data_IF_919659836343
#
_entry.id   IF_919659836343
#
_cell.length_a   1.000
_cell.length_b   1.000
_cell.length_c   1.000
_cell.angle_alpha   90.00
_cell.angle_beta   90.00
_cell.angle_gamma   90.00
#
_symmetry.space_group_name_H-M   'P 1'
#
loop_
_entity.id
_entity.type
_entity.pdbx_description
1 polymer ?
#
# COMPACT_ATOMS: atom_id res chain seq x y z
N UNK A 1 -37.85 32.63 20.75
CA UNK A 1 -36.86 32.78 19.84
C UNK A 1 -36.81 32.07 18.70
N UNK A 2 -36.72 33.14 17.65
CA UNK A 2 -37.34 32.76 16.56
C UNK A 2 -36.34 32.28 15.34
N UNK A 3 -36.81 31.01 14.86
CA UNK A 3 -36.37 30.32 13.85
C UNK A 3 -35.50 31.38 12.99
N UNK A 4 -35.15 32.10 12.73
CA UNK A 4 -34.75 32.58 11.48
C UNK A 4 -34.23 31.48 10.08
N UNK A 5 -35.29 30.54 9.56
CA UNK A 5 -34.84 29.85 8.98
C UNK A 5 -34.71 30.35 7.17
N UNK A 6 -33.04 30.59 7.27
CA UNK A 6 -32.40 30.49 6.28
C UNK A 6 -33.46 29.92 4.77
N UNK A 7 -33.49 31.03 3.91
CA UNK A 7 -34.10 30.91 2.27
C UNK A 7 -32.71 30.75 1.00
N UNK A 8 -32.82 30.43 0.40
CA UNK A 8 -31.82 30.51 -0.43
C UNK A 8 -31.94 31.27 -1.93
N UNK A 9 -31.38 31.93 -2.56
CA UNK A 9 -31.86 32.80 -3.41
C UNK A 9 -33.05 32.85 -4.42
N UNK A 10 -33.81 31.64 -4.26
CA UNK A 10 -34.71 31.14 -4.73
C UNK A 10 -35.87 31.24 -3.49
N UNK A 11 -35.52 31.38 -2.40
CA UNK A 11 -37.04 31.60 -1.38
C UNK A 11 -36.98 30.40 -0.45
N UNK A 12 -36.37 29.46 -1.11
CA UNK A 12 -36.32 27.99 -0.33
C UNK A 12 -35.77 27.77 0.92
N UNK A 13 -36.50 27.16 2.19
CA UNK A 13 -35.69 26.85 3.13
C UNK A 13 -34.90 25.71 2.96
N UNK A 14 -33.99 24.87 3.20
CA UNK A 14 -33.25 23.79 3.46
C UNK A 14 -33.91 22.75 3.28
N UNK A 15 -35.20 22.63 3.65
CA UNK A 15 -36.10 21.58 3.59
C UNK A 15 -36.89 21.23 2.66
N UNK A 16 -37.27 22.57 1.99
CA UNK A 16 -37.95 23.04 0.81
C UNK A 16 -37.26 22.12 -0.52
N UNK A 17 -35.79 22.93 -0.06
CA UNK A 17 -34.88 22.72 -1.14
C UNK A 17 -34.47 20.97 -1.26
N UNK A 18 -34.03 20.15 -0.43
CA UNK A 18 -33.93 19.08 -0.25
C UNK A 18 -34.97 17.89 -0.85
N UNK A 19 -36.57 18.42 -0.44
CA UNK A 19 -37.81 17.96 -0.74
C UNK A 19 -37.42 17.76 -2.48
N UNK A 20 -37.28 18.88 -3.36
CA UNK A 20 -37.40 18.80 -4.98
C UNK A 20 -36.38 18.91 -5.21
N UNK A 21 -34.80 18.26 -4.27
CA UNK A 21 -33.75 18.15 -5.11
C UNK A 21 -33.61 16.39 -5.65
N UNK A 22 -33.53 16.80 -6.86
CA UNK A 22 -33.18 15.39 -8.07
C UNK A 22 -31.88 15.16 -8.30
N UNK A 23 -31.15 14.22 -7.49
CA UNK A 23 -29.70 14.23 -7.96
C UNK A 23 -29.66 13.31 -8.65
N UNK A 24 -30.60 13.17 -9.61
CA UNK A 24 -30.52 11.96 -10.87
C UNK A 24 -30.18 13.43 -12.25
N UNK A 25 -30.13 14.26 -12.04
CA UNK A 25 -29.73 15.28 -12.95
C UNK A 25 -28.52 15.58 -13.12
N UNK A 26 -27.48 15.07 -12.69
CA UNK A 26 -25.98 14.69 -12.59
C UNK A 26 -25.68 13.44 -13.07
N UNK A 27 -24.35 13.34 -14.09
CA UNK A 27 -24.02 12.43 -14.23
C UNK A 27 -23.18 11.73 -13.19
N UNK A 28 -22.83 10.36 -12.75
CA UNK A 28 -22.29 9.93 -11.13
C UNK A 28 -21.40 9.42 -11.79
N UNK A 29 -20.17 9.06 -11.36
CA UNK A 29 -18.74 8.13 -11.39
C UNK A 29 -19.58 7.07 -10.15
N UNK A 30 -18.90 5.84 -11.13
CA UNK A 30 -19.12 4.87 -9.81
C UNK A 30 -17.66 5.04 -9.16
N UNK A 31 -17.81 4.67 -7.33
CA UNK A 31 -16.38 4.43 -6.37
C UNK A 31 -16.09 3.16 -6.39
N UNK A 32 -14.81 3.14 -6.27
CA UNK A 32 -14.77 1.85 -6.11
C UNK A 32 -13.36 2.16 -5.42
N UNK A 33 -12.70 1.04 -4.23
CA UNK A 33 -11.95 0.74 -3.33
C UNK A 33 -10.79 -0.65 -3.69
N UNK A 34 -9.26 -0.09 -3.76
CA UNK A 34 -8.65 -1.21 -3.89
C UNK A 34 -7.60 -1.29 -3.13
N UNK A 35 -7.25 -2.35 -2.61
CA UNK A 35 -6.43 -2.56 -1.19
C UNK A 35 -5.28 -3.48 -1.59
N UNK A 36 -3.90 -2.38 -0.92
CA UNK A 36 -2.70 -2.66 -1.34
C UNK A 36 -2.21 -3.70 -0.05
N UNK A 37 -2.61 -5.37 0.24
CA UNK A 37 -2.36 -5.45 1.39
C UNK A 37 -0.90 -6.07 1.39
N UNK A 38 0.03 -5.45 1.96
CA UNK A 38 1.49 -5.71 1.98
C UNK A 38 1.86 -6.49 3.35
N UNK A 39 2.84 -7.75 2.82
CA UNK A 39 3.64 -8.22 4.24
C UNK A 39 4.87 -8.99 3.48
N UNK A 40 5.83 -8.99 4.69
CA UNK A 40 7.10 -9.78 4.99
C UNK A 40 6.94 -11.26 4.82
N UNK A 41 7.61 -11.70 4.26
CA UNK A 41 7.40 -13.04 4.28
C UNK A 41 9.19 -13.70 4.67
N UNK A 42 9.83 -14.79 4.75
CA UNK A 42 10.73 -15.44 4.56
C UNK A 42 10.63 -16.40 3.70
N UNK A 43 11.92 -16.13 2.56
CA UNK A 43 12.19 -17.11 1.74
C UNK A 43 13.21 -18.20 2.13
N UNK A 44 12.09 -19.20 1.87
CA UNK A 44 13.26 -20.93 2.25
C UNK A 44 14.16 -20.35 1.00
N UNK A 45 15.12 -20.60 1.18
CA UNK A 45 16.97 -20.58 0.72
C UNK A 45 17.17 -21.57 1.29
N UNK A 46 17.50 -22.86 0.70
CA UNK A 46 18.09 -24.37 1.45
C UNK A 46 19.78 -24.20 2.11
N UNK A 47 19.82 -23.09 2.82
CA UNK A 47 21.21 -22.87 3.55
C UNK A 47 20.52 -22.67 5.05
N UNK A 48 20.83 -23.47 5.78
CA UNK A 48 21.18 -24.32 7.31
C UNK A 48 21.80 -23.06 8.23
N UNK A 49 22.69 -22.19 7.23
CA UNK A 49 23.58 -21.57 7.92
C UNK A 49 23.42 -20.11 7.98
N UNK A 50 22.12 -19.59 7.44
CA UNK A 50 21.97 -18.08 7.08
C UNK A 50 20.61 -18.01 7.67
N UNK A 51 20.56 -16.67 8.08
CA UNK A 51 18.86 -16.29 8.30
C UNK A 51 18.09 -16.87 6.91
N UNK A 52 17.07 -16.54 7.01
CA UNK A 52 15.90 -16.50 6.17
C UNK A 52 16.00 -15.16 5.39
N UNK A 53 16.59 -14.92 3.68
CA UNK A 53 16.05 -13.79 3.05
C UNK A 53 14.35 -12.95 3.51
N UNK A 54 14.23 -12.15 3.28
CA UNK A 54 12.84 -11.28 3.65
C UNK A 54 12.71 -10.92 2.20
N UNK A 55 11.33 -10.98 2.12
CA UNK A 55 10.79 -9.74 0.51
C UNK A 55 9.44 -9.85 0.86
N UNK A 56 9.18 -8.62 0.34
CA UNK A 56 7.99 -7.79 0.72
C UNK A 56 6.92 -8.47 -0.24
N UNK A 57 5.33 -8.70 -0.01
CA UNK A 57 4.92 -9.70 -0.85
C UNK A 57 3.54 -8.55 -0.72
N UNK A 58 3.06 -8.41 -1.85
CA UNK A 58 1.50 -7.87 -1.74
C UNK A 58 0.72 -9.00 -2.45
N UNK A 59 -0.46 -8.88 -2.12
CA UNK A 59 -1.39 -9.72 -2.50
C UNK A 59 -2.18 -9.26 -3.74
N UNK A 60 -2.45 -10.21 -4.58
CA UNK A 60 -2.96 -9.72 -5.47
C UNK A 60 -4.29 -11.28 -6.15
N UNK A 61 -5.34 -10.99 -6.72
CA UNK A 61 -6.65 -11.96 -6.58
C UNK A 61 -6.63 -11.71 -8.51
N UNK A 62 -7.07 -13.47 -8.62
CA UNK A 62 -7.19 -13.41 -10.11
C UNK A 62 -8.37 -12.60 -10.84
N UNK A 63 -8.85 -12.50 -11.70
CA UNK A 63 -9.81 -11.67 -12.63
C UNK A 63 -10.71 -12.99 -13.06
N UNK A 64 -11.53 -13.17 -12.80
CA UNK A 64 -12.26 -14.29 -13.29
C UNK A 64 -13.64 -13.86 -14.22
N UNK A 65 -13.42 -12.41 -14.35
CA UNK A 65 -14.62 -11.98 -15.35
C UNK A 65 -13.77 -11.06 -16.07
N UNK A 66 -14.74 -10.50 -17.18
CA UNK A 66 -14.30 -8.95 -18.06
C UNK A 66 -14.60 -8.04 -17.24
N UNK A 67 -13.91 -6.79 -17.26
CA UNK A 67 -12.98 -6.77 -18.56
C UNK A 67 -11.62 -7.25 -17.44
N UNK A 68 -10.65 -7.59 -18.26
CA UNK A 68 -9.29 -8.49 -18.01
C UNK A 68 -9.58 -9.80 -17.21
N UNK A 69 -10.45 -10.67 -18.19
CA UNK A 69 -9.96 -11.95 -17.21
C UNK A 69 -9.27 -12.84 -17.05
N UNK A 70 -8.55 -13.56 -16.66
CA UNK A 70 -7.20 -13.94 -16.06
C UNK A 70 -5.94 -12.61 -15.82
N UNK A 71 -6.18 -11.68 -15.62
CA UNK A 71 -5.19 -10.52 -15.60
C UNK A 71 -5.55 -10.81 -14.10
N UNK A 72 -4.44 -10.36 -13.12
CA UNK A 72 -4.37 -9.87 -11.74
C UNK A 72 -4.37 -8.24 -11.64
N UNK A 73 -5.43 -8.51 -10.20
CA UNK A 73 -5.51 -7.23 -9.88
C UNK A 73 -5.40 -7.18 -8.29
N UNK A 74 -5.55 -5.89 -7.79
CA UNK A 74 -5.73 -5.59 -6.24
C UNK A 74 -6.79 -5.78 -5.72
N UNK A 75 -6.92 -6.33 -4.58
CA UNK A 75 -8.19 -6.99 -4.31
C UNK A 75 -9.09 -5.72 -4.02
N UNK A 76 -10.22 -5.40 -4.12
CA UNK A 76 -11.08 -4.63 -4.38
C UNK A 76 -12.81 -4.24 -4.85
N UNK A 77 -13.12 -3.52 -4.55
CA UNK A 77 -15.00 -3.70 -5.31
C UNK A 77 -15.35 -2.17 -4.88
N UNK A 78 -16.88 -2.16 -5.76
CA UNK A 78 -17.49 -1.07 -5.57
C UNK A 78 -18.15 -0.86 -4.19
N UNK A 79 -17.82 0.63 -3.98
CA UNK A 79 -18.69 0.93 -2.78
C UNK A 79 -19.90 0.70 -2.86
N UNK A 80 -20.33 0.30 -1.54
CA UNK A 80 -22.22 0.37 -1.87
C UNK A 80 -22.63 1.77 -1.41
N UNK A 81 -23.91 2.30 -1.62
CA UNK A 81 -24.55 3.26 -1.23
C UNK A 81 -24.82 3.66 0.22
N UNK A 82 -24.61 2.55 1.33
CA UNK A 82 -25.04 2.36 2.45
C UNK A 82 -23.76 2.60 3.40
N UNK A 83 -22.43 2.96 2.80
CA UNK A 83 -21.36 2.52 3.57
C UNK A 83 -20.22 3.76 3.10
N UNK A 84 -19.51 4.14 4.12
CA UNK A 84 -18.13 4.64 3.88
C UNK A 84 -17.04 4.10 3.27
N UNK A 85 -16.37 4.50 2.93
CA UNK A 85 -14.89 4.57 2.01
C UNK A 85 -13.77 3.40 2.69
N UNK A 86 -13.91 4.30 3.91
CA UNK A 86 -13.37 2.98 5.50
C UNK A 86 -14.08 2.11 5.04
N UNK A 87 -15.45 1.84 5.43
CA UNK A 87 -16.13 0.88 5.81
C UNK A 87 -16.19 -0.52 4.52
N UNK A 88 -16.14 0.02 2.96
CA UNK A 88 -15.62 -0.55 2.12
C UNK A 88 -14.50 -1.75 2.02
N UNK A 89 -13.26 -0.30 2.04
CA UNK A 89 -11.90 -1.14 2.55
C UNK A 89 -11.39 -2.13 3.26
N UNK A 90 -12.18 -2.03 4.74
CA UNK A 90 -12.68 -2.82 5.76
C UNK A 90 -13.13 -4.36 5.45
N UNK A 91 -14.53 -4.25 4.30
CA UNK A 91 -14.79 -5.32 3.91
C UNK A 91 -14.32 -6.43 3.11
N UNK A 92 -13.52 -5.41 2.12
CA UNK A 92 -13.11 -6.30 0.98
C UNK A 92 -11.19 -6.80 1.53
N UNK A 93 -10.99 -6.08 2.59
CA UNK A 93 -9.57 -6.30 3.38
C UNK A 93 -10.14 -8.08 4.17
N UNK A 94 -11.45 -7.87 4.82
CA UNK A 94 -11.85 -8.86 5.47
C UNK A 94 -12.17 -9.69 4.64
N UNK A 95 -13.03 -9.64 3.40
CA UNK A 95 -13.20 -10.72 2.70
C UNK A 95 -11.94 -11.72 1.92
N UNK A 96 -11.54 -10.81 1.69
CA UNK A 96 -10.05 -11.32 0.88
C UNK A 96 -8.68 -11.63 1.39
N UNK A 97 -8.77 -11.79 3.35
CA UNK A 97 -7.71 -12.14 4.21
C UNK A 97 -8.38 -12.75 5.33
N UNK A 98 -9.52 -12.66 5.83
CA UNK A 98 -10.13 -12.64 6.60
C UNK A 98 -9.34 -12.35 8.27
N UNK A 99 -8.86 -11.13 7.92
CA UNK A 99 -7.97 -10.15 9.15
C UNK A 99 -8.68 -9.14 9.48
N UNK A 100 -8.45 -9.17 10.74
CA UNK A 100 -9.40 -7.96 11.16
C UNK A 100 -8.38 -7.06 12.47
N UNK A 101 -8.40 -5.80 12.15
CA UNK A 101 -7.46 -4.77 13.13
C UNK A 101 -5.89 -4.98 12.80
N UNK A 102 -5.73 -4.50 11.92
CA UNK A 102 -4.41 -4.39 11.44
C UNK A 102 -4.50 -2.56 10.77
N UNK A 103 -3.04 -2.18 10.76
CA UNK A 103 -2.79 -1.11 9.83
C UNK A 103 -3.48 -0.80 8.74
N UNK A 104 -4.50 0.28 8.42
CA UNK A 104 -4.61 0.69 7.24
C UNK A 104 -5.05 1.88 6.96
N UNK A 105 -4.31 2.50 5.54
CA UNK A 105 -4.77 4.18 5.37
C UNK A 105 -4.81 4.34 4.21
N UNK A 106 -5.87 5.49 3.82
CA UNK A 106 -6.01 5.79 2.75
C UNK A 106 -4.52 5.83 1.48
N UNK A 107 -4.42 5.72 0.57
CA UNK A 107 -2.93 6.17 -0.32
C UNK A 107 -3.55 7.62 -1.08
N UNK A 108 -4.24 7.34 -2.15
CA UNK A 108 -4.68 8.16 -2.93
C UNK A 108 -5.89 7.86 -3.16
N UNK A 109 -6.00 9.34 -4.37
CA UNK A 109 -7.77 8.76 -5.22
C UNK A 109 -7.57 9.02 -6.55
N UNK A 110 -7.80 7.48 -7.47
CA UNK A 110 -7.33 8.08 -8.55
C UNK A 110 -8.88 8.09 -9.45
N UNK A 111 -8.25 9.53 -10.61
CA UNK A 111 -9.64 9.95 -10.87
C UNK A 111 -9.48 10.22 -12.54
N UNK A 112 -8.36 9.50 -13.14
CA UNK A 112 -8.03 9.68 -14.48
C UNK A 112 -9.43 9.02 -15.70
N UNK A 113 -9.97 10.09 -16.13
CA UNK A 113 -10.86 9.44 -17.62
C UNK A 113 -10.13 8.15 -18.19
N UNK A 114 -11.22 7.02 -18.30
CA UNK A 114 -11.02 5.83 -19.04
C UNK A 114 -9.93 5.09 -18.23
N UNK A 115 -9.60 4.80 -16.97
CA UNK A 115 -8.86 4.37 -15.82
C UNK A 115 -9.32 2.93 -16.00
N UNK A 116 -10.54 2.26 -16.15
CA UNK A 116 -11.85 1.41 -16.02
C UNK A 116 -12.18 1.37 -17.45
N UNK A 117 -12.10 0.76 -18.46
CA UNK A 117 -12.99 0.32 -19.48
C UNK A 117 -14.31 0.21 -19.70
N UNK A 118 -15.22 0.58 -18.33
CA UNK A 118 -16.57 -0.38 -18.16
C UNK A 118 -17.42 1.29 -18.45
N UNK A 119 -16.85 2.01 -17.59
CA UNK A 119 -18.15 3.67 -16.92
C UNK A 119 -16.77 4.47 -16.40
N UNK A 120 -17.23 5.53 -15.99
CA UNK A 120 -16.09 6.37 -15.05
C UNK A 120 -16.43 5.96 -13.76
N UNK A 121 -15.68 5.40 -13.42
CA UNK A 121 -14.64 5.11 -11.95
C UNK A 121 -13.57 6.03 -11.55
N UNK A 122 -13.96 6.12 -10.26
CA UNK A 122 -12.73 6.68 -9.02
C UNK A 122 -13.05 5.85 -8.41
N UNK A 123 -11.26 5.63 -8.19
CA UNK A 123 -10.91 4.53 -7.15
C UNK A 123 -10.09 5.45 -6.07
N UNK A 124 -10.35 4.94 -5.01
CA UNK A 124 -9.82 5.39 -3.42
C UNK A 124 -8.81 3.60 -2.96
N UNK A 125 -7.75 4.14 -3.62
CA UNK A 125 -6.53 3.31 -3.03
C UNK A 125 -6.33 3.03 -1.37
N UNK A 126 -6.35 2.13 -0.91
CA UNK A 126 -5.56 2.05 0.77
C UNK A 126 -4.66 0.64 0.72
N UNK A 127 -4.05 1.14 1.83
CA UNK A 127 -2.39 0.51 2.03
C UNK A 127 -2.83 -0.33 3.20
N UNK A 128 -2.77 -1.25 3.14
CA UNK A 128 -2.94 -2.44 4.52
C UNK A 128 -1.53 -2.66 4.66
N UNK A 129 -0.25 -2.92 6.31
CA UNK A 129 0.37 -3.88 6.25
C UNK A 129 0.06 -4.56 7.45
N UNK A 130 0.50 -5.99 6.58
CA UNK A 130 0.03 -7.16 7.62
C UNK A 130 1.02 -7.97 8.49
N UNK A 131 1.39 -8.46 9.55
CA UNK A 131 2.85 -9.15 9.89
C UNK A 131 2.13 -10.58 9.64
N UNK A 132 3.18 -11.75 8.83
CA UNK A 132 2.67 -12.71 8.37
C UNK A 132 2.85 -13.52 8.99
N UNK A 133 2.78 -13.55 10.32
CA UNK A 133 2.49 -14.63 11.44
C UNK A 133 1.04 -14.84 12.13
N UNK A 134 0.17 -13.55 11.28
CA UNK A 134 -1.25 -13.28 11.02
C UNK A 134 -2.12 -14.10 10.37
N UNK A 135 -1.48 -13.99 9.15
CA UNK A 135 -1.72 -14.37 8.10
C UNK A 135 -2.41 -16.13 8.16
N UNK A 136 -3.30 -16.40 7.66
CA UNK A 136 -3.78 -18.26 7.88
C UNK A 136 -3.59 -18.52 6.26
N UNK A 137 -1.82 -19.06 6.70
CA UNK A 137 -1.28 -19.75 5.41
C UNK A 137 -2.31 -20.58 4.59
N UNK A 138 -3.73 -20.71 5.12
CA UNK A 138 -4.62 -21.84 4.19
C UNK A 138 -5.24 -21.07 3.17
N UNK A 139 -4.77 -19.78 2.99
CA UNK A 139 -5.32 -18.73 1.93
C UNK A 139 -4.75 -18.84 0.69
N UNK A 140 -3.65 -20.11 0.49
CA UNK A 140 -2.85 -20.34 -0.84
C UNK A 140 -3.38 -21.39 -1.21
N UNK A 141 -4.07 -22.28 -0.60
CA UNK A 141 -4.28 -24.03 -1.27
C UNK A 141 -5.72 -24.04 -1.57
N UNK A 142 -6.40 -23.00 -0.90
CA UNK A 142 -8.29 -23.15 -1.78
C UNK A 142 -8.54 -22.08 -2.11
N UNK A 143 -8.21 -20.93 -2.46
CA UNK A 143 -8.22 -19.99 -3.13
C UNK A 143 -7.91 -19.82 -4.79
N UNK A 144 -7.99 -20.62 -5.77
CA UNK A 144 -7.97 -20.31 -7.26
C UNK A 144 -7.50 -19.10 -7.79
N UNK A 145 -8.10 -17.98 -7.14
CA UNK A 145 -8.19 -16.74 -7.22
C UNK A 145 -7.29 -15.46 -6.12
N UNK A 146 -6.75 -15.70 -5.41
CA UNK A 146 -5.79 -15.07 -4.47
C UNK A 146 -4.43 -15.70 -4.33
N UNK A 147 -3.12 -14.53 -4.79
CA UNK A 147 -1.70 -15.35 -4.18
C UNK A 147 -1.19 -14.30 -3.94
N UNK A 148 0.15 -14.43 -3.20
CA UNK A 148 1.17 -13.82 -2.70
C UNK A 148 2.20 -13.38 -4.04
N UNK A 149 2.26 -12.27 -4.24
CA UNK A 149 3.70 -12.23 -5.03
C UNK A 149 4.90 -11.02 -4.28
N UNK A 150 6.09 -11.17 -4.72
CA UNK A 150 7.27 -10.85 -4.16
C UNK A 150 7.41 -9.86 -5.05
N UNK A 151 7.99 -8.79 -4.23
CA UNK A 151 7.84 -7.42 -5.21
C UNK A 151 9.29 -6.71 -5.05
N UNK A 152 9.50 -6.76 -6.37
CA UNK A 152 10.66 -5.89 -7.37
C UNK A 152 10.34 -4.58 -7.63
N UNK A 153 11.10 -3.86 -7.13
CA UNK A 153 11.04 -2.17 -7.47
C UNK A 153 12.29 -1.54 -8.02
N UNK A 154 12.50 -1.20 -9.52
CA UNK A 154 14.20 -0.70 -9.90
C UNK A 154 13.94 0.37 -10.39
N UNK A 155 14.11 1.37 -10.16
CA UNK A 155 14.63 1.97 -11.53
C UNK A 155 15.37 1.53 -12.62
N UNK A 156 15.11 1.42 -14.01
CA UNK A 156 15.60 1.23 -14.86
C UNK A 156 15.96 1.90 -15.67
N UNK A 157 15.57 2.93 -15.41
CA UNK A 157 16.38 4.64 -16.95
C UNK A 157 15.51 6.02 -15.94
N UNK A 158 16.50 6.95 -16.06
CA UNK A 158 16.57 7.99 -15.48
C UNK A 158 16.62 9.35 -16.42
N UNK A 159 15.80 10.05 -16.59
CA UNK A 159 16.26 11.36 -17.75
C UNK A 159 16.20 12.60 -16.48
N UNK A 160 17.65 13.80 -16.42
CA UNK A 160 17.26 15.00 -16.50
C UNK A 160 17.80 16.11 -17.26
N UNK A 161 16.26 16.61 -17.61
CA UNK A 161 16.88 17.78 -18.35
C UNK A 161 16.66 19.30 -17.98
N UNK A 162 17.30 20.42 -18.12
CA UNK A 162 16.92 21.74 -17.70
C UNK A 162 15.61 22.14 -18.15
N UNK A 163 15.31 23.13 -17.65
CA UNK A 163 13.83 23.83 -18.61
C UNK A 163 14.04 25.36 -18.47
N UNK A 164 13.44 25.99 -18.80
CA UNK A 164 13.78 27.63 -18.76
C UNK A 164 13.32 27.87 -17.08
N UNK A 165 12.57 27.57 -16.31
CA UNK A 165 11.88 27.93 -15.48
C UNK A 165 12.45 26.85 -13.91
N UNK A 166 13.20 25.51 -14.92
CA UNK A 166 13.69 25.02 -13.34
C UNK A 166 14.52 23.81 -13.86
N UNK A 167 13.91 22.27 -13.98
CA UNK A 167 14.43 20.85 -14.16
C UNK A 167 13.32 20.03 -14.03
N UNK A 168 13.46 19.19 -14.74
CA UNK A 168 12.68 18.27 -15.18
C UNK A 168 13.26 16.51 -15.01
N UNK A 169 12.80 15.60 -14.29
CA UNK A 169 13.72 14.43 -13.79
C UNK A 169 12.38 13.72 -14.24
N UNK A 170 13.01 12.41 -14.86
CA UNK A 170 11.93 11.55 -15.72
C UNK A 170 12.63 10.08 -15.16
N UNK A 171 11.76 9.35 -14.10
CA UNK A 171 12.41 8.11 -14.01
C UNK A 171 11.29 7.25 -14.70
N UNK A 172 11.96 6.07 -15.65
CA UNK A 172 11.70 4.71 -15.63
C UNK A 172 11.58 3.53 -14.61
N UNK A 173 10.65 3.17 -13.79
CA UNK A 173 10.04 2.25 -12.91
C UNK A 173 9.66 1.04 -13.03
N UNK A 174 10.36 0.32 -13.19
CA UNK A 174 9.75 -1.29 -13.42
C UNK A 174 9.53 -1.96 -12.29
N UNK A 175 8.12 -2.41 -11.93
CA UNK A 175 7.76 -3.14 -10.80
C UNK A 175 7.40 -4.77 -11.58
N UNK A 176 7.91 -5.77 -10.78
CA UNK A 176 7.67 -7.19 -11.11
C UNK A 176 7.40 -7.95 -9.88
N UNK A 177 6.39 -8.60 -10.70
CA UNK A 177 5.66 -9.49 -9.63
C UNK A 177 5.90 -10.67 -9.54
N UNK A 178 6.36 -11.32 -8.62
CA UNK A 178 6.94 -13.02 -8.56
C UNK A 178 6.24 -13.80 -7.80
N UNK A 179 5.70 -14.92 -7.93
CA UNK A 179 5.40 -16.29 -6.84
C UNK A 179 5.99 -17.51 -8.01
N UNK A 180 5.41 -18.25 -7.30
CA UNK A 180 6.49 -19.93 -7.76
C UNK A 180 6.03 -20.04 -8.95
N UNK A 181 4.58 -19.43 -9.46
CA UNK A 181 3.72 -19.84 -10.46
C UNK A 181 4.13 -18.53 -11.69
N UNK A 182 3.93 -17.70 -11.41
CA UNK A 182 3.72 -16.82 -12.49
C UNK A 182 4.58 -15.28 -12.47
N UNK A 183 5.00 -14.86 -13.29
CA UNK A 183 5.43 -13.52 -12.85
C UNK A 183 5.08 -12.20 -13.81
N UNK A 184 4.49 -10.80 -13.57
CA UNK A 184 4.16 -9.88 -13.94
C UNK A 184 4.67 -8.86 -13.63
N UNK A 185 4.56 -8.17 -14.45
CA UNK A 185 5.60 -7.00 -14.93
C UNK A 185 4.79 -5.47 -14.81
N UNK A 186 4.98 -4.47 -14.98
CA UNK A 186 4.65 -2.86 -15.09
C UNK A 186 5.61 -2.21 -15.05
N UNK A 187 5.54 -0.88 -16.14
CA UNK A 187 6.12 0.18 -16.32
C UNK A 187 5.92 1.20 -15.88
N UNK A 188 6.39 2.15 -14.90
CA UNK A 188 5.92 3.22 -14.80
C UNK A 188 6.62 4.30 -15.13
N UNK A 189 6.28 5.17 -15.87
CA UNK A 189 7.15 6.72 -16.05
C UNK A 189 6.86 7.79 -14.89
N UNK A 190 7.36 7.96 -14.06
CA UNK A 190 7.42 9.11 -13.10
C UNK A 190 8.18 10.25 -13.49
N UNK A 191 7.46 11.33 -13.57
CA UNK A 191 8.06 12.93 -13.91
C UNK A 191 7.95 14.03 -13.30
N UNK A 192 8.85 14.35 -12.92
CA UNK A 192 9.15 15.46 -11.48
C UNK A 192 9.44 16.82 -11.67
N UNK A 193 8.29 17.21 -12.55
CA UNK A 193 8.92 19.24 -12.43
C UNK A 193 9.24 20.06 -11.62
N UNK A 194 10.26 20.55 -11.38
CA UNK A 194 11.13 21.87 -10.50
C UNK A 194 11.06 22.93 -11.08
N UNK A 195 9.97 23.59 -10.32
CA UNK A 195 9.75 25.16 -11.25
C UNK A 195 9.89 26.08 -9.25
N UNK A 196 10.87 26.39 -9.34
CA UNK A 196 11.65 27.20 -7.22
C UNK A 196 11.30 26.39 -6.55
N UNK A 197 10.44 26.76 -5.69
CA UNK A 197 10.11 25.70 -4.50
C UNK A 197 8.79 24.92 -4.57
N UNK A 198 8.53 24.75 -6.15
CA UNK A 198 7.35 24.12 -6.50
C UNK A 198 7.73 22.40 -7.13
N UNK A 199 7.46 21.62 -6.45
CA UNK A 199 7.28 19.70 -7.40
C UNK A 199 5.99 19.93 -8.19
N UNK A 200 6.02 19.31 -9.39
CA UNK A 200 4.74 18.81 -9.66
C UNK A 200 5.33 17.25 -10.15
N UNK A 201 4.49 16.43 -9.83
CA UNK A 201 4.52 14.67 -9.92
C UNK A 201 3.51 14.53 -10.78
N UNK A 202 3.32 13.79 -12.02
CA UNK A 202 2.72 12.75 -12.57
C UNK A 202 3.78 11.43 -13.08
N UNK A 203 2.48 10.71 -13.46
CA UNK A 203 2.80 9.47 -13.40
C UNK A 203 1.91 8.81 -15.06
N UNK A 204 2.75 7.94 -15.30
CA UNK A 204 2.30 7.05 -16.52
C UNK A 204 2.86 5.93 -17.04
N UNK A 205 1.49 5.05 -16.98
CA UNK A 205 1.63 3.32 -16.71
C UNK A 205 2.13 3.16 -18.46
N UNK A 206 3.38 2.76 -18.64
CA UNK A 206 3.85 2.80 -20.32
C UNK A 206 3.47 1.31 -20.60
N UNK A 207 3.75 0.01 -19.40
CA UNK A 207 3.53 -0.88 -20.21
C UNK A 207 2.89 -2.00 -18.46
N UNK A 208 1.79 -2.53 -18.87
CA UNK A 208 1.21 -3.89 -18.07
C UNK A 208 1.19 -5.11 -18.54
N UNK A 209 2.07 -6.48 -17.98
CA UNK A 209 1.68 -7.28 -18.73
C UNK A 209 1.38 -8.37 -17.28
N UNK A 210 0.35 -8.90 -17.69
CA UNK A 210 -0.44 -9.56 -16.68
C UNK A 210 -1.78 -8.79 -15.42
N UNK A 211 -1.14 -7.67 -15.12
CA UNK A 211 -1.56 -6.71 -14.12
C UNK A 211 -2.67 -6.11 -14.59
N UNK A 212 -3.69 -6.15 -14.11
CA UNK A 212 -4.98 -5.76 -15.09
C UNK A 212 -5.33 -3.75 -14.27
N UNK A 213 -5.98 -3.14 -15.34
CA UNK A 213 -6.24 -1.42 -15.26
C UNK A 213 -4.74 -0.83 -15.07
N UNK A 214 -4.94 0.28 -14.14
CA UNK A 214 -3.98 1.23 -13.64
C UNK A 214 -3.26 0.50 -12.07
N UNK A 215 -3.45 -1.10 -11.85
CA UNK A 215 -3.11 -1.09 -10.64
C UNK A 215 -1.37 -2.04 -10.71
N UNK A 216 -0.83 -1.41 -11.87
CA UNK A 216 0.58 -1.54 -11.93
C UNK A 216 1.24 -0.41 -11.59
N UNK A 217 0.39 0.97 -11.89
CA UNK A 217 0.41 2.53 -11.16
C UNK A 217 0.20 2.63 -9.82
N UNK A 218 0.00 1.97 -9.22
CA UNK A 218 -0.83 1.93 -8.00
C UNK A 218 0.12 1.50 -7.08
N UNK A 219 0.72 -0.13 -7.97
CA UNK A 219 1.67 -0.80 -6.79
C UNK A 219 3.03 0.61 -6.70
N UNK A 220 3.33 1.31 -7.90
CA UNK A 220 4.29 1.76 -7.54
C UNK A 220 4.60 3.31 -6.78
N UNK A 221 3.35 3.62 -7.02
CA UNK A 221 3.37 4.67 -6.13
C UNK A 221 3.07 4.33 -4.88
N UNK A 222 2.90 2.86 -4.36
CA UNK A 222 2.19 2.76 -2.53
C UNK A 222 3.56 2.10 -2.23
N UNK A 223 4.28 1.31 -2.88
CA UNK A 223 5.87 1.23 -2.73
C UNK A 223 6.83 2.30 -2.51
N UNK A 224 6.67 2.96 -3.77
CA UNK A 224 7.38 4.93 -3.17
C UNK A 224 7.15 5.28 -2.22
N UNK A 225 5.72 5.58 -1.51
CA UNK A 225 4.97 5.87 -0.42
C UNK A 225 5.56 5.25 1.05
N UNK A 226 5.50 3.91 0.93
CA UNK A 226 5.94 2.87 1.69
C UNK A 226 7.22 3.48 2.32
N UNK A 227 8.72 2.80 1.15
CA UNK A 227 9.62 3.09 1.01
C UNK A 227 10.07 4.69 1.92
N UNK A 228 9.38 5.80 1.33
CA UNK A 228 9.29 7.21 2.16
C UNK A 228 9.05 7.23 3.97
N UNK A 229 7.86 6.59 3.96
CA UNK A 229 7.35 6.56 5.25
C UNK A 229 7.61 6.01 6.18
N UNK A 230 9.08 4.43 5.66
CA UNK A 230 9.40 4.02 6.89
C UNK A 230 10.51 4.69 7.43
N UNK A 231 11.08 5.83 6.45
CA UNK A 231 12.22 6.51 6.76
C UNK A 231 12.08 7.28 8.45
N UNK A 232 10.44 7.74 8.74
CA UNK A 232 10.16 8.41 9.95
C UNK A 232 9.18 8.41 10.39
N UNK A 233 8.51 6.92 9.88
CA UNK A 233 7.57 6.31 11.13
C UNK A 233 7.87 5.00 11.64
N UNK A 234 6.91 4.75 12.74
CA UNK A 234 6.92 3.31 13.18
C UNK A 234 6.43 2.14 12.25
N UNK A 235 5.48 2.93 10.98
CA UNK A 235 4.98 1.86 10.28
C UNK A 235 5.35 0.41 10.07
N UNK A 236 6.76 0.33 10.17
CA UNK A 236 7.56 -1.15 10.27
C UNK A 236 7.24 -2.23 11.23
N UNK A 237 7.00 -1.62 12.17
CA UNK A 237 6.41 -2.32 13.32
C UNK A 237 4.94 -3.09 12.94
N UNK A 238 3.83 -2.54 12.17
CA UNK A 238 2.84 -2.94 11.31
C UNK A 238 3.30 -4.69 10.94
N UNK A 239 4.31 -5.08 10.08
CA UNK A 239 4.64 -6.10 9.82
C UNK A 239 5.75 -6.57 10.72
N UNK A 240 5.64 -6.58 11.93
CA UNK A 240 6.37 -7.13 12.91
C UNK A 240 5.56 -8.22 13.71
N UNK A 241 6.08 -9.24 14.12
CA UNK A 241 5.57 -10.13 15.51
C UNK A 241 5.64 -9.50 16.80
N UNK A 242 4.60 -9.76 17.68
CA UNK A 242 4.93 -8.72 18.77
C UNK A 242 6.18 -8.93 19.69
N UNK A 243 7.39 -9.94 19.61
CA UNK A 243 8.48 -9.80 20.27
C UNK A 243 9.48 -10.10 18.71
N UNK A 244 10.07 -9.09 18.13
CA UNK A 244 11.23 -9.46 17.16
C UNK A 244 12.74 -9.41 17.59
N UNK A 245 13.72 -10.02 17.16
CA UNK A 245 14.95 -9.32 17.10
C UNK A 245 15.08 -8.17 16.21
N UNK A 246 16.05 -7.17 16.54
CA UNK A 246 16.69 -6.33 15.94
C UNK A 246 16.90 -6.47 14.32
N UNK A 247 17.69 -8.06 14.08
CA UNK A 247 17.42 -8.45 12.88
C UNK A 247 17.01 -8.70 12.32
N UNK A 248 15.79 -9.25 12.39
CA UNK A 248 14.66 -9.54 11.71
C UNK A 248 14.01 -7.98 11.43
N UNK A 249 14.05 -7.22 12.42
CA UNK A 249 13.12 -5.56 12.01
C UNK A 249 14.02 -4.73 10.86
N UNK A 250 15.36 -4.71 10.85
CA UNK A 250 16.77 -4.75 10.21
C UNK A 250 16.16 -5.20 8.72
N UNK A 251 16.22 -6.63 8.24
CA UNK A 251 15.95 -7.15 7.24
C UNK A 251 14.35 -6.71 7.04
N UNK A 252 13.29 -6.14 7.68
CA UNK A 252 12.23 -5.69 6.93
C UNK A 252 12.38 -4.22 6.39
N UNK A 253 13.04 -3.22 7.31
CA UNK A 253 13.33 -2.40 6.44
C UNK A 253 14.08 -2.37 5.16
N UNK A 254 15.33 -2.96 5.18
CA UNK A 254 16.65 -3.35 3.95
C UNK A 254 15.30 -3.55 2.91
N UNK A 255 14.48 -4.52 2.77
CA UNK A 255 13.42 -5.46 2.04
C UNK A 255 12.83 -4.21 1.60
N UNK A 256 12.10 -3.51 2.29
CA UNK A 256 11.18 -2.44 2.01
C UNK A 256 11.98 -1.33 1.07
N UNK A 257 13.44 -0.56 2.15
CA UNK A 257 14.26 0.08 1.09
C UNK A 257 14.41 -0.24 -0.22
N UNK A 258 15.00 -1.40 -0.42
CA UNK A 258 16.06 -2.38 -1.47
C UNK A 258 17.15 -1.85 -1.64
N UNK A 259 17.51 -1.58 0.11
CA UNK A 259 19.17 -1.21 -0.20
C UNK A 259 19.68 -1.89 1.61
N UNK A 260 20.70 -2.74 1.67
CA UNK A 260 21.37 -2.75 2.71
C UNK A 260 21.59 -1.74 4.08
N UNK A 261 21.82 -1.85 5.30
CA UNK A 261 21.45 -1.06 6.30
C UNK A 261 23.02 -1.38 7.46
N UNK A 262 23.57 0.13 7.73
CA UNK A 262 24.79 -0.51 8.54
C UNK A 262 23.85 -0.70 9.71
N UNK A 263 24.50 -1.90 10.60
CA UNK A 263 24.04 -2.55 11.64
C UNK A 263 24.14 -1.23 12.67
N UNK A 264 25.09 -0.36 13.57
CA UNK A 264 25.36 0.24 14.08
C UNK A 264 23.90 1.67 13.41
N UNK A 265 24.25 2.30 12.32
CA UNK A 265 22.90 2.92 12.05
C UNK A 265 21.87 3.19 12.64
N UNK A 266 21.39 1.37 12.07
CA UNK A 266 19.97 1.15 12.21
C UNK A 266 19.69 0.87 13.49
N UNK A 267 20.57 0.29 14.68
CA UNK A 267 20.48 0.15 15.40
C UNK A 267 20.37 1.65 16.28
N UNK A 268 20.82 2.64 15.83
CA UNK A 268 20.89 3.98 16.59
C UNK A 268 19.20 4.70 16.38
N UNK A 269 19.15 4.46 14.77
CA UNK A 269 17.78 4.75 14.29
C UNK A 269 16.61 4.50 15.43
N UNK A 270 16.33 3.09 15.72
CA UNK A 270 15.32 2.58 15.69
C UNK A 270 15.48 2.56 17.55
N UNK A 271 16.90 2.60 18.45
CA UNK A 271 16.89 3.08 19.90
C UNK A 271 15.91 2.99 20.46
N UNK A 272 14.90 4.17 20.40
CA UNK A 272 13.68 4.83 21.23
C UNK A 272 12.37 4.33 21.07
N UNK A 273 12.24 3.73 19.90
CA UNK A 273 11.20 2.78 19.00
C UNK A 273 11.20 1.71 19.77
N UNK A 274 12.35 1.07 20.48
CA UNK A 274 12.00 -0.47 20.95
C UNK A 274 11.90 -0.48 22.34
N UNK A 275 12.01 -1.47 22.84
CA UNK A 275 11.95 -2.17 24.55
C UNK A 275 12.58 -3.66 24.11
N UNK A 276 13.88 -3.33 25.38
CA UNK A 276 13.82 -5.01 25.41
C UNK A 276 13.31 -5.65 26.35
N UNK A 277 13.30 -6.93 25.88
CA UNK A 277 12.03 -8.03 26.77
C UNK A 277 13.14 -9.21 27.62
N UNK A 278 13.04 -10.05 28.37
CA UNK A 278 13.50 -10.86 28.88
C UNK A 278 13.56 -12.11 28.36
N UNK A 279 12.96 -12.28 27.13
CA UNK A 279 12.99 -13.38 26.10
C UNK A 279 14.23 -13.29 25.48
N UNK A 280 14.34 -14.28 24.74
CA UNK A 280 15.25 -14.98 23.62
C UNK A 280 14.97 -15.97 22.78
N UNK A 281 15.60 -15.83 21.91
CA UNK A 281 15.20 -16.89 20.39
C UNK A 281 15.28 -18.29 21.06
N UNK A 282 14.40 -19.17 20.92
CA UNK A 282 14.31 -20.68 21.25
C UNK A 282 14.64 -21.23 19.71
N UNK A 283 15.59 -22.38 19.85
CA UNK A 283 15.99 -23.31 18.59
C UNK A 283 16.21 -22.96 17.79
N UNK A 284 16.79 -22.01 17.79
CA UNK A 284 17.74 -21.16 16.28
C UNK A 284 18.88 -21.34 16.31
N UNK A 285 19.26 -22.89 15.95
CA UNK A 285 20.61 -23.60 15.65
C UNK A 285 21.38 -22.34 16.04
N UNK A 286 21.77 -21.06 16.46
CA UNK A 286 22.21 -20.30 16.16
C UNK A 286 22.69 -20.02 18.06
N UNK A 287 24.27 -18.75 18.69
CA UNK A 287 23.63 -18.38 20.15
C UNK A 287 22.01 -17.58 20.18
N UNK A 288 21.23 -17.81 20.96
CA UNK A 288 20.33 -17.15 21.24
C UNK A 288 20.41 -16.07 21.40
N UNK A 289 19.38 -14.70 20.60
CA UNK A 289 19.34 -13.66 20.31
C UNK A 289 18.35 -13.20 21.16
N UNK A 290 18.49 -11.99 22.09
CA UNK A 290 17.60 -11.27 22.67
C UNK A 290 15.92 -10.84 21.83
N UNK A 291 15.06 -10.54 22.60
CA UNK A 291 13.88 -10.51 22.22
C UNK A 291 13.43 -8.43 22.03
N UNK A 292 13.17 -8.46 21.62
CA UNK A 292 12.68 -6.57 21.68
C UNK A 292 10.80 -6.98 21.51
N UNK A 293 10.15 -5.45 21.82
CA UNK A 293 8.71 -5.17 21.77
C UNK A 293 9.06 -3.88 21.31
N UNK A 294 8.03 -3.11 20.36
CA UNK A 294 8.28 -1.71 19.93
C UNK A 294 7.54 -1.07 21.43
N UNK A 295 7.99 0.43 21.82
CA UNK A 295 8.01 1.35 22.74
C UNK A 295 6.57 1.94 22.21
N UNK A 296 5.80 1.95 23.03
CA UNK A 296 4.26 2.72 22.51
C UNK A 296 4.49 4.25 22.77
N UNK A 297 5.41 4.52 24.17
CA UNK A 297 5.92 5.88 24.58
C UNK A 297 6.17 6.59 22.99
N UNK A 298 7.03 6.02 22.20
CA UNK A 298 7.41 6.57 20.95
C UNK A 298 6.77 7.49 20.69
N UNK A 299 5.62 7.22 20.61
CA UNK A 299 4.13 7.74 19.16
C UNK A 299 3.89 9.05 20.47
N UNK A 300 4.18 9.10 21.99
CA UNK A 300 3.84 10.04 22.53
C UNK A 300 5.14 11.34 22.57
N UNK A 301 5.61 10.73 22.02
CA UNK A 301 7.06 12.23 22.57
C UNK A 301 7.50 12.73 20.54
N UNK A 302 6.65 12.10 19.73
CA UNK A 302 6.83 12.65 18.54
C UNK A 302 5.25 13.03 17.29
N UNK A 303 4.39 13.02 18.37
CA UNK A 303 3.27 13.29 17.86
C UNK A 303 2.21 14.05 18.55
N UNK A 304 2.48 14.92 20.10
CA UNK A 304 2.34 15.64 20.96
C UNK A 304 3.27 17.12 20.13
#
# INVERSE_FOLDING_TARGET
MGNNTLANKQGLTEREFLSQYDAGQYERPSVTVDMLVFTVMNEMKESYRKLPEKTLKVLMVKRGDHPYLGYWALPGGFVNIDESLDKAALRELKEETNIDNIYMEQLYTWGDVGRDPRTRVIGCSYMSLVDSTRLDIKAGDDAEDAAWFGVSYSVVEQKKAVTEKGYLVQSWVRILLRNDCEELSATVKVEKTFVGNVVKVSRELIESNGIAFDHGEIIEYAVGRLRKKIEYTDIAFSLMPECFTLTELQQVYEVILGKELLKANFRRKISDMVVETDEYTKDAGHRPSKLFKYNPNWVEKHFD
#
